data_IF_512136136959
#
_entry.id   IF_512136136959
#
_cell.length_a   1.000
_cell.length_b   1.000
_cell.length_c   1.000
_cell.angle_alpha   90.00
_cell.angle_beta   90.00
_cell.angle_gamma   90.00
#
_symmetry.space_group_name_H-M   'P 1'
#
loop_
_entity.id
_entity.type
_entity.pdbx_description
1 polymer ?
#
# COMPACT_ATOMS: atom_id res chain seq x y z
N UNK A 1 -2.05 -24.06 6.10
CA UNK A 1 -3.07 -23.53 4.89
C UNK A 1 -2.00 -24.20 3.78
N UNK A 2 -2.94 -24.92 2.65
CA UNK A 2 -2.15 -24.98 1.59
C UNK A 2 -1.94 -23.48 0.86
N UNK A 3 -0.75 -23.67 -0.06
CA UNK A 3 -0.26 -23.14 -0.96
C UNK A 3 -1.41 -22.73 -2.44
N UNK A 4 -1.70 -22.21 -3.40
CA UNK A 4 -2.19 -22.49 -4.25
C UNK A 4 -1.38 -23.22 -5.10
N UNK A 5 -2.71 -24.20 -6.04
CA UNK A 5 -1.72 -24.79 -7.13
C UNK A 5 -1.54 -24.94 -8.18
N UNK A 6 -2.06 -23.31 -8.36
CA UNK A 6 -2.05 -22.06 -9.40
C UNK A 6 -1.17 -20.95 -9.32
N UNK A 7 -0.20 -20.28 -10.27
CA UNK A 7 0.70 -19.65 -10.04
C UNK A 7 -0.12 -18.04 -10.06
N UNK A 8 0.03 -17.03 -9.72
CA UNK A 8 -0.01 -15.24 -10.16
C UNK A 8 -0.08 -15.46 -11.63
N UNK A 9 -0.71 -14.37 -12.12
CA UNK A 9 -0.61 -13.84 -13.53
C UNK A 9 0.16 -12.71 -13.49
N UNK A 10 1.62 -12.31 -13.91
CA UNK A 10 2.00 -11.51 -14.12
C UNK A 10 1.70 -10.32 -15.09
N UNK A 11 1.46 -8.87 -15.04
CA UNK A 11 1.00 -8.19 -15.58
C UNK A 11 2.49 -7.00 -15.84
N UNK A 12 2.01 -5.83 -17.04
CA UNK A 12 2.93 -4.77 -17.65
C UNK A 12 2.08 -3.54 -17.36
N UNK A 13 2.64 -2.28 -16.93
CA UNK A 13 1.87 -1.54 -16.82
C UNK A 13 2.20 -1.02 -18.27
N UNK A 14 0.92 -0.28 -18.53
CA UNK A 14 0.92 0.85 -19.69
C UNK A 14 2.35 1.83 -19.47
N UNK A 15 2.51 2.17 -20.98
CA UNK A 15 3.68 2.95 -20.78
C UNK A 15 3.05 4.72 -20.16
N UNK A 16 4.38 5.30 -19.77
CA UNK A 16 4.13 6.78 -19.65
C UNK A 16 3.45 7.48 -20.46
N UNK A 17 2.30 7.85 -20.37
CA UNK A 17 1.79 8.98 -21.47
C UNK A 17 2.28 10.44 -20.96
N UNK A 18 3.43 10.54 -22.41
CA UNK A 18 3.95 11.77 -21.87
C UNK A 18 3.12 13.55 -21.88
N UNK A 19 3.57 14.00 -20.82
CA UNK A 19 2.69 14.89 -20.58
C UNK A 19 2.46 15.55 -21.49
N UNK A 20 1.81 15.91 -22.45
CA UNK A 20 1.71 16.84 -22.97
C UNK A 20 2.05 18.63 -22.39
N UNK A 21 2.54 19.73 -22.85
CA UNK A 21 2.83 21.05 -22.16
C UNK A 21 1.55 21.79 -22.22
N UNK A 22 0.88 22.05 -20.78
CA UNK A 22 -0.15 22.46 -20.66
C UNK A 22 -0.03 24.12 -20.33
N UNK A 23 -0.71 24.92 -21.00
CA UNK A 23 -0.67 25.76 -20.86
C UNK A 23 -1.01 26.72 -19.28
N UNK A 24 -0.11 27.57 -18.90
CA UNK A 24 -0.08 28.02 -17.61
C UNK A 24 -0.90 28.10 -17.13
N UNK A 25 -1.65 27.58 -16.21
CA UNK A 25 -2.66 28.02 -15.24
C UNK A 25 -2.39 29.11 -14.43
N UNK A 26 -2.30 30.22 -14.61
CA UNK A 26 -2.15 31.43 -13.50
C UNK A 26 -3.26 30.50 -12.17
N UNK A 27 -2.57 29.32 -11.11
CA UNK A 27 -3.42 28.73 -10.51
C UNK A 27 -2.78 29.75 -9.08
N UNK A 28 -3.96 30.15 -8.61
CA UNK A 28 -3.63 30.44 -7.21
C UNK A 28 -3.68 29.44 -6.52
N UNK A 29 -2.18 29.40 -5.78
CA UNK A 29 -1.68 28.37 -4.76
C UNK A 29 -2.77 27.97 -4.26
N UNK A 30 -3.77 27.08 -4.28
CA UNK A 30 -4.37 26.35 -2.74
C UNK A 30 -3.24 26.03 -1.45
N UNK A 31 -4.00 26.53 -0.59
CA UNK A 31 -2.63 26.71 1.16
C UNK A 31 -2.71 25.26 0.86
N UNK A 32 -1.50 24.78 1.05
CA UNK A 32 -0.63 23.93 1.68
C UNK A 32 -1.16 23.82 3.20
N UNK A 33 -2.64 22.97 3.29
CA UNK A 33 -2.99 22.39 4.71
C UNK A 33 -2.24 21.28 5.19
N UNK A 34 -1.97 22.10 6.32
CA UNK A 34 -0.97 21.52 7.03
C UNK A 34 -1.39 19.75 7.60
N UNK A 35 -0.83 18.95 7.38
CA UNK A 35 -1.31 17.44 8.17
C UNK A 35 -2.17 17.33 9.12
N UNK A 36 -3.32 16.69 9.01
CA UNK A 36 -4.15 16.72 10.10
C UNK A 36 -4.22 15.14 10.26
N UNK A 37 -3.87 14.92 11.61
CA UNK A 37 -3.61 13.67 12.24
C UNK A 37 -5.53 13.44 12.99
N UNK A 38 -5.48 11.99 12.70
CA UNK A 38 -6.77 12.07 13.29
C UNK A 38 -6.66 10.27 13.85
N UNK A 39 -6.65 10.06 15.29
CA UNK A 39 -7.55 8.79 15.50
C UNK A 39 -8.67 7.77 15.22
N UNK A 40 -8.85 6.98 14.13
CA UNK A 40 -9.63 6.25 13.90
C UNK A 40 -10.06 5.11 14.81
N UNK A 41 -9.45 4.65 15.50
CA UNK A 41 -9.61 3.50 16.66
C UNK A 41 -8.27 3.59 17.36
N UNK A 42 -8.35 2.38 18.44
CA UNK A 42 -7.42 2.56 19.41
C UNK A 42 -5.75 1.80 18.66
N UNK A 43 -4.93 2.22 18.62
CA UNK A 43 -3.69 2.06 17.66
C UNK A 43 -4.03 2.20 16.30
N UNK A 44 -5.32 3.11 15.64
CA UNK A 44 -5.18 3.18 13.89
C UNK A 44 -5.41 4.89 14.13
N UNK A 45 -4.32 5.71 12.82
CA UNK A 45 -4.02 6.86 13.25
C UNK A 45 -3.98 6.54 11.97
N UNK A 46 -4.93 7.89 10.77
CA UNK A 46 -4.57 8.86 9.72
C UNK A 46 -3.91 9.96 9.75
N UNK A 47 -2.79 10.42 8.88
CA UNK A 47 -2.69 11.48 8.82
C UNK A 47 -2.83 12.19 7.14
N UNK A 48 -3.40 12.88 7.31
CA UNK A 48 -4.18 13.32 5.86
C UNK A 48 -2.89 14.47 5.00
N UNK A 49 -2.63 14.23 3.76
CA UNK A 49 -1.57 14.96 3.23
C UNK A 49 -0.01 14.98 3.83
N UNK A 50 0.57 13.17 4.22
CA UNK A 50 1.46 13.45 5.26
C UNK A 50 2.54 13.47 3.83
N UNK A 51 2.25 13.07 2.76
CA UNK A 51 3.57 13.05 1.61
C UNK A 51 3.36 14.16 0.87
N UNK A 52 4.74 14.90 1.05
CA UNK A 52 4.78 15.96 -0.16
C UNK A 52 4.46 15.82 -1.54
N UNK A 53 4.21 16.32 -2.47
CA UNK A 53 4.18 16.64 -3.85
C UNK A 53 5.56 15.98 -4.26
N UNK A 54 6.68 15.77 -4.01
CA UNK A 54 7.81 15.49 -4.48
C UNK A 54 7.99 14.20 -3.88
N UNK A 55 7.54 13.70 -2.62
CA UNK A 55 7.45 12.09 -2.10
C UNK A 55 6.68 11.29 -3.19
N UNK A 56 5.61 12.34 -3.45
CA UNK A 56 4.65 10.94 -3.78
C UNK A 56 5.14 11.03 -5.27
N UNK A 57 5.73 11.97 -5.99
CA UNK A 57 6.41 11.64 -7.44
C UNK A 57 7.74 10.79 -7.44
N UNK A 58 8.49 10.60 -6.49
CA UNK A 58 9.54 9.88 -6.26
C UNK A 58 8.82 8.40 -6.14
N UNK A 59 7.65 8.01 -5.57
CA UNK A 59 7.07 7.15 -5.03
C UNK A 59 6.38 6.43 -6.09
N UNK A 60 6.00 7.71 -7.21
CA UNK A 60 5.25 6.91 -8.27
C UNK A 60 6.29 6.48 -8.94
N UNK A 61 7.39 7.33 -9.52
CA UNK A 61 8.68 6.74 -10.14
C UNK A 61 8.91 5.28 -10.01
N UNK A 62 9.13 5.19 -8.72
CA UNK A 62 9.66 3.85 -7.93
C UNK A 62 8.92 2.45 -7.90
N UNK A 63 7.05 3.34 -7.69
CA UNK A 63 6.51 2.00 -8.23
C UNK A 63 6.79 1.05 -9.45
N UNK A 64 7.00 2.43 -10.51
CA UNK A 64 6.90 1.85 -12.07
C UNK A 64 8.21 1.44 -12.13
N UNK A 65 8.95 1.23 -11.38
CA UNK A 65 10.48 0.44 -11.56
C UNK A 65 10.31 -0.89 -11.15
N UNK A 66 9.37 -0.68 -9.85
CA UNK A 66 9.36 -2.06 -9.49
C UNK A 66 8.29 -2.68 -9.92
N UNK A 67 7.43 -2.22 -10.69
CA UNK A 67 6.64 -3.03 -11.47
C UNK A 67 7.15 -3.86 -12.36
N UNK A 68 8.08 -3.25 -13.15
CA UNK A 68 9.06 -4.21 -14.13
C UNK A 68 9.66 -5.75 -13.52
N UNK A 69 9.63 -6.71 -14.56
CA UNK A 69 10.41 -7.36 -14.54
C UNK A 69 11.80 -7.47 -14.16
N UNK A 70 12.86 -8.82 -13.70
CA UNK A 70 12.11 -9.63 -12.81
C UNK A 70 11.15 -9.70 -11.46
N UNK A 71 10.53 -10.32 -11.00
CA UNK A 71 9.67 -10.42 -9.89
C UNK A 71 8.69 -9.29 -10.12
N UNK A 72 8.45 -8.67 -11.23
CA UNK A 72 7.22 -7.89 -11.43
C UNK A 72 6.33 -7.68 -10.47
N UNK A 73 5.17 -6.79 -11.44
CA UNK A 73 3.71 -6.61 -10.75
C UNK A 73 3.08 -8.00 -11.61
N UNK A 74 2.16 -8.59 -10.67
CA UNK A 74 1.10 -9.91 -11.01
C UNK A 74 0.01 -9.72 -10.45
N UNK A 75 -1.16 -10.32 -11.16
CA UNK A 75 -2.17 -10.35 -9.89
C UNK A 75 -2.16 -11.82 -9.18
N UNK A 76 -2.27 -11.93 -7.94
CA UNK A 76 -1.77 -12.70 -6.56
C UNK A 76 -3.23 -13.95 -7.00
N UNK A 77 -3.00 -15.42 -7.16
CA UNK A 77 -4.20 -16.06 -7.28
C UNK A 77 -4.46 -16.65 -5.78
N UNK A 78 -5.69 -16.23 -5.07
CA UNK A 78 -5.64 -16.96 -3.55
C UNK A 78 -5.82 -18.57 -3.56
N UNK A 79 -5.66 -19.45 -2.24
CA UNK A 79 -5.78 -20.86 -2.62
C UNK A 79 -7.11 -21.58 -2.90
N UNK A 80 -7.85 -20.81 -2.71
CA UNK A 80 -9.66 -20.70 -3.78
C UNK A 80 -9.42 -20.98 -5.33
N UNK A 81 -8.52 -20.20 -5.80
CA UNK A 81 -8.01 -20.31 -7.12
C UNK A 81 -8.27 -19.40 -7.74
N UNK A 82 -8.99 -17.91 -7.46
CA UNK A 82 -9.64 -17.12 -7.24
C UNK A 82 -8.52 -16.28 -7.81
N UNK A 83 -8.26 -15.44 -8.93
CA UNK A 83 -7.40 -14.18 -9.24
C UNK A 83 -7.86 -13.06 -8.34
N UNK A 84 -6.91 -12.17 -7.99
CA UNK A 84 -7.22 -11.16 -7.07
C UNK A 84 -7.36 -10.21 -8.12
N UNK A 85 -8.40 -9.17 -8.78
CA UNK A 85 -8.40 -8.26 -9.06
C UNK A 85 -7.32 -6.73 -8.93
N UNK A 86 -6.56 -6.73 -7.78
CA UNK A 86 -5.30 -6.10 -7.09
C UNK A 86 -4.18 -6.57 -8.15
N UNK A 87 -3.14 -5.72 -8.51
CA UNK A 87 -2.02 -6.06 -9.05
C UNK A 87 -1.09 -5.87 -7.52
N UNK A 88 0.02 -6.72 -7.30
CA UNK A 88 0.46 -6.43 -6.06
C UNK A 88 2.02 -6.92 -6.91
N UNK A 89 3.27 -6.06 -6.51
CA UNK A 89 4.70 -6.56 -6.83
C UNK A 89 5.33 -5.92 -5.22
N UNK A 90 6.06 -7.04 -4.44
CA UNK A 90 6.79 -7.27 -3.30
C UNK A 90 7.93 -6.56 -3.08
N UNK A 91 8.85 -5.83 -2.30
CA UNK A 91 9.75 -5.47 -2.23
C UNK A 91 10.18 -6.34 -0.65
N UNK A 92 11.81 -6.31 -0.27
CA UNK A 92 12.27 -6.95 0.61
C UNK A 92 12.13 -8.48 1.26
N UNK A 93 10.33 -9.12 1.14
CA UNK A 93 10.18 -10.53 1.40
C UNK A 93 8.96 -10.05 0.33
N UNK A 94 8.68 -11.54 -0.44
CA UNK A 94 7.74 -11.92 -1.24
C UNK A 94 6.95 -12.24 -0.77
N UNK A 95 5.29 -11.73 -0.42
CA UNK A 95 4.17 -11.86 -0.17
C UNK A 95 3.20 -12.82 -1.22
N UNK A 96 3.48 -13.96 -1.06
CA UNK A 96 2.14 -15.15 -1.31
C UNK A 96 0.76 -15.28 -0.42
N UNK A 97 -0.04 -15.99 -0.65
CA UNK A 97 -1.37 -16.12 0.26
C UNK A 97 -0.71 -17.47 1.55
N UNK A 98 -0.54 -16.35 2.31
CA UNK A 98 -0.29 -17.58 3.70
C UNK A 98 1.57 -17.63 4.00
N UNK A 99 2.00 -17.23 3.08
CA UNK A 99 3.97 -17.30 3.08
C UNK A 99 4.71 -15.48 2.88
N UNK A 100 5.73 -15.85 3.48
CA UNK A 100 6.64 -15.10 2.66
C UNK A 100 7.99 -16.07 2.23
N UNK A 101 8.79 -15.22 0.99
CA UNK A 101 9.74 -16.22 0.91
C UNK A 101 10.53 -14.95 -0.22
N UNK A 102 12.17 -15.89 -0.07
CA UNK A 102 12.97 -14.73 -0.80
C UNK A 102 12.49 -14.82 -2.60
N UNK A 103 11.77 -15.03 -2.96
CA UNK A 103 11.61 -15.45 -4.02
C UNK A 103 10.43 -15.36 -4.65
N UNK A 104 9.98 -14.81 -5.97
CA UNK A 104 8.65 -14.18 -6.02
C UNK A 104 7.86 -15.36 -7.23
N UNK A 105 7.78 -16.80 -6.58
CA UNK A 105 7.12 -18.19 -6.51
C UNK A 105 6.42 -18.22 -7.09
N UNK A 106 4.91 -17.41 -7.14
CA UNK A 106 3.98 -17.17 -7.89
C UNK A 106 3.82 -15.87 -8.80
N UNK A 107 5.30 -15.90 -9.50
CA UNK A 107 5.11 -14.54 -10.11
C UNK A 107 6.29 -15.40 -11.61
N UNK A 108 7.82 -15.63 -11.21
CA UNK A 108 8.42 -15.45 -12.17
C UNK A 108 9.60 -16.52 -11.74
N UNK A 109 9.52 -16.54 -10.17
CA UNK A 109 10.51 -17.56 -9.51
C UNK A 109 11.86 -16.75 -9.52
N UNK A 110 12.05 -15.30 -9.62
CA UNK A 110 13.26 -14.51 -9.76
C UNK A 110 13.13 -14.05 -8.17
N UNK A 111 14.54 -13.84 -7.60
CA UNK A 111 14.69 -13.44 -6.12
C UNK A 111 13.99 -11.77 -6.08
N UNK A 112 13.13 -11.82 -5.26
CA UNK A 112 12.47 -10.43 -4.64
C UNK A 112 13.60 -9.52 -4.41
N UNK A 113 13.01 -8.65 -5.20
CA UNK A 113 13.56 -7.07 -5.32
C UNK A 113 13.80 -6.68 -3.64
N UNK A 114 15.14 -5.84 -3.34
CA UNK A 114 15.22 -5.52 -2.09
C UNK A 114 14.22 -4.37 -1.65
N UNK A 115 14.28 -4.38 -0.30
CA UNK A 115 13.31 -3.16 -0.09
C UNK A 115 13.93 -1.77 0.10
N UNK A 116 14.23 -1.01 -0.64
CA UNK A 116 14.45 0.33 -0.61
C UNK A 116 14.87 0.87 0.63
N UNK A 117 15.99 1.83 1.48
CA UNK A 117 16.03 2.08 2.81
C UNK A 117 15.55 3.28 2.54
N UNK A 118 15.56 4.33 1.96
CA UNK A 118 14.51 5.43 1.52
C UNK A 118 12.83 4.91 1.95
N UNK A 119 12.24 3.65 1.59
CA UNK A 119 11.08 3.43 2.21
C UNK A 119 10.79 2.86 3.27
N UNK A 120 12.29 1.88 3.59
CA UNK A 120 11.96 1.89 5.56
C UNK A 120 12.44 3.13 6.18
N UNK A 121 13.17 4.13 5.92
CA UNK A 121 12.82 5.01 6.57
C UNK A 121 11.50 5.80 6.48
N UNK A 122 10.94 6.14 5.15
CA UNK A 122 10.16 6.69 5.18
C UNK A 122 8.95 6.00 6.37
N UNK A 123 9.12 4.81 6.60
CA UNK A 123 8.17 3.90 7.64
C UNK A 123 8.34 4.06 8.60
N UNK A 124 9.70 4.24 9.10
CA UNK A 124 9.88 4.64 10.63
C UNK A 124 9.64 6.00 10.70
N UNK A 125 9.51 7.26 10.00
CA UNK A 125 9.07 8.49 10.14
C UNK A 125 7.58 8.26 10.01
N UNK A 126 6.92 7.82 9.24
CA UNK A 126 5.59 7.16 9.85
C UNK A 126 5.24 6.88 11.21
N UNK A 127 5.81 6.01 11.91
CA UNK A 127 5.73 5.45 12.73
C UNK A 127 5.79 6.35 14.08
N UNK A 128 6.55 7.28 13.66
CA UNK A 128 6.92 8.21 14.66
C UNK A 128 6.03 9.28 14.65
N UNK A 129 5.37 10.05 13.34
CA UNK A 129 4.08 10.67 13.43
C UNK A 129 3.69 10.25 14.01
N UNK A 130 2.88 8.92 14.08
CA UNK A 130 1.74 8.58 14.61
C UNK A 130 1.41 7.52 16.15
N UNK A 131 2.83 7.28 16.24
CA UNK A 131 2.90 6.39 17.81
C UNK A 131 3.69 7.71 18.53
N UNK A 132 4.92 8.52 18.04
CA UNK A 132 6.02 9.17 18.78
C UNK A 132 7.22 8.34 18.25
N UNK A 133 8.40 9.10 18.48
CA UNK A 133 9.81 8.37 18.39
C UNK A 133 10.41 7.53 18.73
N UNK A 134 9.65 6.95 20.22
CA UNK A 134 10.46 6.29 20.67
C UNK A 134 10.20 4.46 19.87
N UNK A 135 8.65 4.66 19.89
CA UNK A 135 8.06 3.49 18.96
C UNK A 135 8.84 3.55 17.47
N UNK A 136 8.86 4.66 17.12
CA UNK A 136 9.88 4.39 15.56
C UNK A 136 11.19 4.08 15.40
N UNK A 137 12.07 3.89 16.53
CA UNK A 137 13.13 3.50 17.17
C UNK A 137 13.56 2.04 17.43
N UNK A 138 12.01 1.18 17.31
CA UNK A 138 12.26 -0.63 17.38
C UNK A 138 11.77 -0.31 16.11
N UNK A 139 11.19 0.13 15.34
CA UNK A 139 10.35 -0.47 14.14
C UNK A 139 11.35 -0.78 12.92
N UNK A 140 11.97 -2.16 12.47
CA UNK A 140 12.52 -2.44 11.19
C UNK A 140 11.94 -3.03 10.13
N UNK A 141 11.26 -2.30 9.14
CA UNK A 141 10.77 -2.70 8.45
C UNK A 141 11.60 -3.10 7.45
N UNK A 142 11.03 -4.43 6.95
CA UNK A 142 12.05 -5.61 6.13
C UNK A 142 11.18 -5.87 4.69
N UNK A 143 9.46 -5.82 4.83
CA UNK A 143 8.61 -6.23 3.56
C UNK A 143 8.10 -4.96 3.07
N UNK A 144 7.79 -4.57 1.81
CA UNK A 144 6.58 -3.63 1.35
C UNK A 144 5.99 -4.51 0.63
N UNK A 145 4.42 -4.35 0.57
CA UNK A 145 3.44 -4.95 -0.71
C UNK A 145 2.60 -3.66 -1.34
N UNK A 146 3.51 -3.15 -2.51
CA UNK A 146 3.07 -2.54 -3.32
C UNK A 146 1.41 -2.78 -4.34
N UNK A 147 0.22 -2.13 -3.93
CA UNK A 147 -0.72 -2.61 -4.36
C UNK A 147 -1.26 -1.67 -5.43
N UNK A 148 -1.43 -2.46 -6.91
CA UNK A 148 -2.19 -1.36 -8.05
C UNK A 148 -3.83 -2.01 -7.84
N UNK A 149 -4.46 -0.85 -7.80
CA UNK A 149 -6.10 -1.21 -7.92
C UNK A 149 -6.56 -0.62 -9.13
N UNK A 150 -6.88 -0.70 -10.28
CA UNK A 150 -7.22 -0.58 -11.41
C UNK A 150 -8.51 -0.10 -11.07
N UNK A 151 -9.21 0.50 -12.00
CA UNK A 151 -10.77 0.40 -12.11
C UNK A 151 -11.80 -1.01 -11.97
N UNK A 152 -12.65 -0.30 -11.08
CA UNK A 152 -13.33 -2.04 -10.38
C UNK A 152 -12.67 -2.48 -9.35
N UNK A 153 -11.11 -2.68 -9.45
CA UNK A 153 -10.44 -3.31 -8.25
C UNK A 153 -10.83 -3.07 -6.79
N UNK A 154 -10.90 -4.22 -6.23
CA UNK A 154 -11.51 -4.12 -4.46
C UNK A 154 -10.02 -5.43 -3.68
N UNK A 155 -10.31 -4.75 -2.66
CA UNK A 155 -10.05 -5.72 -1.72
C UNK A 155 -10.66 -6.31 -0.61
N UNK A 156 -11.27 -7.43 -0.63
CA UNK A 156 -11.82 -7.68 0.88
C UNK A 156 -11.66 -7.67 1.85
N UNK A 157 -12.12 -8.30 2.90
CA UNK A 157 -11.50 -7.94 4.40
C UNK A 157 -10.53 -9.02 4.61
N UNK A 158 -9.29 -8.57 5.22
CA UNK A 158 -8.38 -9.49 5.28
C UNK A 158 -7.62 -9.24 6.65
N UNK A 159 -6.72 -9.91 7.35
CA UNK A 159 -6.12 -9.69 8.09
C UNK A 159 -4.77 -9.69 7.36
N UNK A 160 -3.53 -9.02 8.10
CA UNK A 160 -2.18 -8.60 8.35
C UNK A 160 -1.30 -9.79 8.98
N UNK A 161 -1.97 -11.24 8.66
CA UNK A 161 -1.52 -12.21 9.41
C UNK A 161 0.08 -13.01 9.58
N UNK A 162 0.08 -13.04 8.55
CA UNK A 162 1.39 -14.14 7.95
C UNK A 162 2.76 -13.80 8.63
N UNK A 163 2.89 -12.33 9.39
CA UNK A 163 4.29 -11.78 9.85
C UNK A 163 4.05 -12.59 11.38
N UNK A 164 4.92 -13.35 11.73
CA UNK A 164 5.40 -13.25 12.86
C UNK A 164 5.64 -11.65 14.16
N UNK A 165 5.43 -11.02 13.66
CA UNK A 165 6.00 -9.67 14.14
C UNK A 165 5.05 -8.65 14.31
N UNK A 166 4.45 -8.20 15.50
CA UNK A 166 3.52 -7.39 16.30
C UNK A 166 3.94 -6.00 15.79
N UNK A 167 5.05 -5.85 15.26
CA UNK A 167 4.87 -4.36 14.75
C UNK A 167 4.20 -3.67 13.63
N UNK A 168 3.53 -1.97 13.64
CA UNK A 168 2.58 -1.95 12.77
C UNK A 168 2.63 -1.84 11.37
N UNK A 169 1.74 -1.82 11.21
CA UNK A 169 1.34 -1.54 9.35
C UNK A 169 1.45 0.08 8.93
N UNK A 170 2.34 0.28 7.74
CA UNK A 170 2.29 1.35 7.71
C UNK A 170 1.98 1.65 6.16
N UNK A 171 0.96 2.24 6.02
CA UNK A 171 -0.11 2.48 4.68
C UNK A 171 0.31 3.63 3.59
N UNK A 172 0.98 3.58 2.79
CA UNK A 172 1.15 5.08 2.26
C UNK A 172 0.17 5.52 0.72
N UNK A 173 -0.77 6.17 0.96
CA UNK A 173 -1.86 6.20 -0.63
C UNK A 173 -0.62 7.06 -1.44
N UNK A 174 -1.41 7.13 -2.91
CA UNK A 174 -1.31 7.54 -4.49
C UNK A 174 -2.40 7.14 -5.42
N UNK A 175 -2.66 8.46 -5.96
CA UNK A 175 -3.12 8.46 -7.12
C UNK A 175 -4.91 8.39 -6.37
N UNK A 176 -5.55 7.73 -7.09
CA UNK A 176 -7.34 7.79 -6.82
C UNK A 176 -7.32 7.36 -5.28
N UNK A 177 -8.10 7.95 -5.03
CA UNK A 177 -8.77 8.30 -3.19
C UNK A 177 -9.89 6.56 -3.25
N UNK A 178 -9.95 5.85 -1.87
CA UNK A 178 -10.53 4.81 -1.18
C UNK A 178 -10.82 4.69 -0.29
N UNK A 179 -12.04 4.35 -0.15
CA UNK A 179 -12.74 3.92 0.82
C UNK A 179 -12.12 3.13 1.55
N UNK A 180 -11.61 2.86 3.03
CA UNK A 180 -10.30 1.96 3.85
C UNK A 180 -11.52 1.36 4.59
N UNK A 181 -11.80 0.34 4.52
CA UNK A 181 -12.68 -0.35 5.84
C UNK A 181 -12.21 -1.13 7.19
N UNK A 182 -12.10 -0.75 8.29
CA UNK A 182 -11.57 -1.57 9.28
C UNK A 182 -13.11 -2.17 9.72
N UNK A 183 -13.04 -3.70 10.22
CA UNK A 183 -14.43 -4.56 10.90
C UNK A 183 -13.91 -4.59 11.82
N UNK A 184 -12.85 -5.46 12.55
CA UNK A 184 -12.91 -5.84 13.92
C UNK A 184 -11.72 -6.86 13.98
N UNK A 185 -10.85 -6.49 15.18
CA UNK A 185 -10.19 -7.89 15.32
C UNK A 185 -11.24 -8.83 15.62
N UNK A 186 -10.61 -10.08 15.07
CA UNK A 186 -11.26 -11.39 15.64
C UNK A 186 -12.95 -11.24 14.68
N UNK A 187 -13.14 -10.36 13.81
CA UNK A 187 -14.79 -10.20 13.78
C UNK A 187 -14.50 -9.78 11.87
N UNK A 188 -15.38 -10.36 11.33
CA UNK A 188 -15.45 -9.58 9.48
C UNK A 188 -17.22 -9.08 9.24
N UNK A 189 -17.58 -8.58 10.25
CA UNK A 189 -18.85 -8.25 10.21
C UNK A 189 -18.85 -6.47 10.89
N UNK A 190 -20.02 -5.89 10.79
CA UNK A 190 -20.46 -4.82 10.86
C UNK A 190 -20.25 -4.51 12.83
N UNK A 191 -20.62 -3.46 13.44
CA UNK A 191 -20.19 -2.25 12.91
C UNK A 191 -18.48 -2.26 12.01
N UNK A 192 -18.52 -1.55 10.60
CA UNK A 192 -17.88 -0.84 10.06
C UNK A 192 -16.93 0.46 10.53
N UNK A 193 -16.25 0.89 10.41
CA UNK A 193 -15.07 2.29 9.97
C UNK A 193 -14.79 2.42 8.84
N UNK A 194 -15.07 3.29 7.95
CA UNK A 194 -14.89 3.49 6.76
C UNK A 194 -13.88 4.69 7.06
N UNK A 195 -12.68 4.99 6.45
CA UNK A 195 -12.36 6.27 5.98
C UNK A 195 -11.59 6.62 4.65
N UNK A 196 -12.23 7.26 4.10
CA UNK A 196 -11.48 8.07 3.21
C UNK A 196 -9.98 7.87 3.09
N UNK A 197 -9.11 7.48 2.48
CA UNK A 197 -7.62 7.44 1.95
C UNK A 197 -7.38 8.38 0.50
N UNK A 198 -6.91 9.47 0.54
CA UNK A 198 -6.48 10.54 -0.48
C UNK A 198 -5.28 10.37 -1.32
N UNK A 199 -4.60 10.84 -1.96
CA UNK A 199 -3.50 10.43 -2.64
C UNK A 199 -2.66 11.64 -1.39
N UNK A 200 -1.73 10.87 -0.99
CA UNK A 200 -0.57 11.50 -0.22
C UNK A 200 -1.01 11.41 1.74
N UNK A 201 -1.96 10.26 1.68
CA UNK A 201 -2.30 10.19 3.17
C UNK A 201 -1.40 9.51 3.32
N UNK A 202 -1.32 9.23 4.66
CA UNK A 202 -0.85 8.14 5.35
C UNK A 202 -1.57 7.46 6.68
N UNK A 203 -1.92 6.12 6.12
CA UNK A 203 -2.45 5.29 7.72
C UNK A 203 -1.84 4.26 7.91
N UNK A 204 -1.45 4.59 9.93
CA UNK A 204 -0.68 3.72 10.26
C UNK A 204 -1.54 2.77 11.22
N UNK A 205 -1.47 1.18 11.51
CA UNK A 205 -2.53 0.74 13.00
C UNK A 205 -1.42 -0.44 13.10
N UNK A 206 -1.62 -0.67 14.40
CA UNK A 206 -0.56 -1.07 15.29
C UNK A 206 -1.53 -1.39 16.64
N UNK A 207 -0.72 -2.19 17.90
CA UNK A 207 -1.11 -2.54 18.88
C UNK A 207 -2.24 -3.22 18.93
N UNK A 208 -3.45 -2.17 19.99
CA UNK A 208 -5.01 -2.71 19.25
C UNK A 208 -5.38 -3.52 18.34
N UNK A 209 -5.19 -2.40 17.32
CA UNK A 209 -5.09 -2.58 15.84
C UNK A 209 -5.03 -3.28 14.64
N UNK A 210 -3.46 -4.28 15.37
CA UNK A 210 -2.40 -4.82 14.58
C UNK A 210 -2.93 -5.78 13.67
N UNK A 211 -3.70 -6.54 14.20
CA UNK A 211 -4.54 -7.70 13.87
C UNK A 211 -5.90 -7.19 13.64
N UNK A 212 -6.70 -6.03 13.42
CA UNK A 212 -7.89 -5.70 12.27
C UNK A 212 -7.91 -6.43 11.21
N UNK A 213 -9.22 -6.93 11.22
CA UNK A 213 -9.99 -7.28 9.87
C UNK A 213 -10.09 -5.95 8.71
N UNK A 214 -9.77 -5.81 7.82
CA UNK A 214 -9.96 -4.79 7.26
C UNK A 214 -9.82 -5.04 5.44
N UNK A 215 -10.02 -3.82 4.45
CA UNK A 215 -9.95 -4.14 3.19
C UNK A 215 -10.18 -2.62 2.42
N UNK A 216 -10.34 -2.91 1.25
CA UNK A 216 -10.92 -1.76 0.87
C UNK A 216 -11.75 -2.16 -0.60
N UNK A 217 -13.07 -1.76 -0.14
CA UNK A 217 -14.26 -2.06 -0.45
C UNK A 217 -14.93 -0.73 -2.14
N UNK A 218 -14.08 -0.25 -1.77
CA UNK A 218 -14.34 1.19 -3.62
C UNK A 218 -13.24 1.82 -3.88
N UNK A 219 -12.62 2.54 -4.84
CA UNK A 219 -11.55 2.87 -5.37
C UNK A 219 -12.69 4.00 -5.88
N UNK A 220 -12.40 5.46 -5.90
CA UNK A 220 -12.98 6.48 -6.36
C UNK A 220 -12.18 7.21 -7.54
N UNK A 221 -12.50 6.48 -8.47
CA UNK A 221 -12.30 6.89 -9.86
C UNK A 221 -12.06 8.42 -10.22
N UNK A 222 -10.83 8.83 -10.50
CA UNK A 222 -11.21 10.49 -11.51
C UNK A 222 -10.36 11.47 -10.38
N UNK A 223 -9.98 10.65 -9.28
CA UNK A 223 -9.58 11.65 -7.64
C UNK A 223 -8.13 11.92 -7.93
N UNK A 224 -7.17 10.82 -8.64
CA UNK A 224 -6.10 10.98 -8.60
C UNK A 224 -5.39 12.83 -8.53
N UNK A 225 -4.43 13.32 -8.27
CA UNK A 225 -3.38 14.02 -9.11
C UNK A 225 -3.24 14.13 -10.39
N UNK A 226 -3.32 15.07 -10.62
CA UNK A 226 -2.67 15.02 -12.62
C UNK A 226 -1.36 15.13 -13.07
N UNK A 227 -0.70 15.47 -11.51
CA UNK A 227 0.63 15.42 -11.69
C UNK A 227 1.66 14.30 -11.44
N UNK A 228 1.07 13.20 -11.27
CA UNK A 228 1.50 11.83 -10.81
C UNK A 228 1.66 10.94 -11.63
N UNK A 229 2.68 10.31 -12.15
CA UNK A 229 3.22 9.51 -13.56
C UNK A 229 2.52 8.29 -13.00
N UNK A 230 1.19 8.15 -12.72
CA UNK A 230 0.77 6.32 -12.33
C UNK A 230 -0.01 5.85 -13.25
N UNK A 231 -0.45 4.59 -13.79
CA UNK A 231 -1.42 4.11 -14.32
C UNK A 231 -2.60 5.01 -13.83
N UNK A 232 -4.00 5.17 -14.45
CA UNK A 232 -5.34 4.65 -13.77
C UNK A 232 -5.45 4.34 -12.41
N UNK A 233 -5.85 4.65 -11.31
CA UNK A 233 -6.56 3.90 -10.47
C UNK A 233 -5.64 4.60 -9.02
N UNK A 234 -5.77 3.27 -7.96
CA UNK A 234 -4.37 3.69 -7.08
C UNK A 234 -3.42 3.24 -6.52
N UNK A 235 -2.33 3.23 -5.95
CA UNK A 235 -1.36 2.77 -5.66
C UNK A 235 -0.93 2.85 -4.26
N UNK A 236 -1.04 1.60 -3.44
CA UNK A 236 -0.83 1.73 -2.08
C UNK A 236 0.78 0.92 -1.67
N UNK A 237 1.58 1.63 -1.07
CA UNK A 237 2.63 1.09 -0.42
C UNK A 237 2.83 0.66 1.02
N UNK A 238 2.13 -0.34 1.49
CA UNK A 238 2.17 -1.43 2.76
C UNK A 238 3.53 -1.89 2.85
N UNK A 239 3.92 -1.22 4.14
CA UNK A 239 4.95 -1.45 5.06
C UNK A 239 4.87 -2.71 5.98
N UNK A 240 5.62 -3.83 6.61
CA UNK A 240 5.60 -4.32 7.71
C UNK A 240 7.02 -4.50 7.60
N UNK A 241 7.13 -5.05 8.99
CA UNK A 241 8.23 -5.60 9.90
C UNK A 241 7.58 -7.32 9.98
N UNK A 242 8.35 -8.49 9.17
CA UNK A 242 8.19 -9.75 9.17
C UNK A 242 8.40 -10.15 10.16
N UNK A 243 9.87 -9.97 10.93
CA UNK A 243 10.15 -10.86 12.00
C UNK A 243 10.80 -12.27 11.78
N UNK A 244 11.16 -12.55 10.42
CA UNK A 244 11.35 -13.62 9.59
C UNK A 244 13.23 -13.73 9.25
#
# INVERSE_FOLDING_TARGET
MRRSRLDGVATALAPTQGSAPRQLALGISSPVLAPVREVLLPGAVKIAGWLSHDVQRSLATGFRQWALPPAGLRHPRVPSGHLMSVQSVCLGWHWEPYAYSKTADDTDGAPVKPLPVELADLARAAVAEAYGSGSAASYAPDAAIVNLYASGAHLGLHLDGEEPSDAPVVTLSLGDSCVFRFAGVDRRNGPFTDVELRSGDLLVFGGPSRRIYHGVPKVLEGTAPSSLDLPPGRVSITLRETGL
#
